data_IF_319856983856
#
_entry.id   IF_319856983856
#
_cell.length_a   1.000
_cell.length_b   1.000
_cell.length_c   1.000
_cell.angle_alpha   90.00
_cell.angle_beta   90.00
_cell.angle_gamma   90.00
#
_symmetry.space_group_name_H-M   'P 1'
#
loop_
_entity.id
_entity.type
_entity.pdbx_description
1 polymer ?
#
# COMPACT_ATOMS: atom_id res chain seq x y z
N UNK A 1 0.62 3.31 -2.01
CA UNK A 1 1.28 2.33 -2.49
C UNK A 1 1.84 1.03 -1.95
N UNK A 2 2.20 1.22 -0.23
CA UNK A 2 1.24 -0.35 0.68
C UNK A 2 0.35 -0.94 0.37
N UNK A 3 -0.29 -0.15 0.60
CA UNK A 3 -2.01 -0.52 -0.09
C UNK A 3 -2.18 -1.11 -1.13
N UNK A 4 -1.12 -0.26 -2.20
CA UNK A 4 -0.75 -1.08 -3.64
C UNK A 4 0.24 -2.46 -3.56
N UNK A 5 1.32 -2.12 -2.33
CA UNK A 5 1.82 -3.63 -2.27
C UNK A 5 1.73 -4.58 -1.69
N UNK A 6 0.80 -4.38 -0.74
CA UNK A 6 -0.21 -5.88 -0.05
C UNK A 6 -0.80 -6.35 -1.18
N UNK A 7 -1.49 -5.31 -1.87
CA UNK A 7 -2.77 -5.66 -2.99
C UNK A 7 -1.54 -5.97 -4.32
N UNK A 8 -0.83 -5.75 -4.94
CA UNK A 8 0.13 -5.96 -5.74
C UNK A 8 1.01 -7.31 -5.39
N UNK A 9 1.70 -7.51 -4.35
CA UNK A 9 1.91 -8.86 -3.72
C UNK A 9 0.90 -9.72 -4.02
N UNK A 10 -0.24 -9.56 -3.65
CA UNK A 10 -1.27 -10.69 -3.91
C UNK A 10 -1.83 -10.71 -5.08
N UNK A 11 -1.67 -9.69 -5.73
CA UNK A 11 -2.18 -9.51 -7.78
C UNK A 11 -1.02 -10.48 -8.36
N UNK A 12 0.35 -10.65 -7.35
CA UNK A 12 1.35 -11.34 -8.34
C UNK A 12 1.66 -12.52 -8.02
N UNK A 13 0.81 -13.21 -7.13
CA UNK A 13 0.96 -14.78 -5.85
C UNK A 13 0.07 -14.92 -6.93
N UNK A 14 -1.46 -14.89 -7.14
CA UNK A 14 -2.26 -14.83 -7.66
C UNK A 14 -1.73 -15.30 -9.26
N UNK A 15 -1.19 -14.22 -9.94
CA UNK A 15 -0.57 -14.58 -11.46
C UNK A 15 0.49 -15.35 -11.63
N UNK A 16 0.96 -15.93 -10.53
CA UNK A 16 1.66 -17.50 -10.26
C UNK A 16 0.97 -18.73 -9.84
N UNK A 17 -0.27 -18.05 -9.17
CA UNK A 17 -1.17 -19.65 -8.97
C UNK A 17 -2.13 -19.67 -10.11
N UNK A 18 -2.14 -19.15 -10.58
CA UNK A 18 -3.09 -18.96 -11.85
C UNK A 18 -2.59 -19.75 -13.36
N UNK A 19 -1.24 -19.46 -12.90
CA UNK A 19 -0.29 -20.46 -13.58
C UNK A 19 0.00 -21.81 -13.61
N UNK A 20 0.04 -22.25 -11.88
CA UNK A 20 0.57 -23.38 -11.31
C UNK A 20 -0.92 -24.17 -11.18
N UNK A 21 -1.74 -23.73 -10.75
CA UNK A 21 -2.89 -24.46 -10.88
C UNK A 21 -4.84 -23.73 -10.49
N UNK A 22 -5.20 -24.02 -12.17
CA UNK A 22 -6.23 -23.06 -12.16
C UNK A 22 -7.53 -24.17 -11.50
N UNK A 23 -7.84 -25.07 -11.10
CA UNK A 23 -8.66 -25.59 -10.21
C UNK A 23 -9.13 -24.99 -8.44
N UNK A 24 -8.15 -24.43 -8.21
CA UNK A 24 -8.07 -23.96 -7.13
C UNK A 24 -7.92 -22.02 -6.70
N UNK A 25 -7.89 -21.82 -8.05
CA UNK A 25 -7.36 -20.26 -8.35
C UNK A 25 -8.66 -19.36 -7.91
N UNK A 26 -9.81 -19.38 -7.68
CA UNK A 26 -10.71 -18.65 -7.22
C UNK A 26 -10.72 -18.23 -5.58
N UNK A 27 -10.37 -19.99 -5.30
CA UNK A 27 -10.38 -19.87 -3.21
C UNK A 27 -9.20 -19.29 -3.19
N UNK A 28 -7.81 -19.33 -3.84
CA UNK A 28 -6.88 -18.69 -3.96
C UNK A 28 -6.96 -17.21 -3.48
N UNK A 29 -7.86 -16.87 -4.61
CA UNK A 29 -7.61 -15.28 -5.20
C UNK A 29 -8.43 -14.45 -4.13
N UNK A 30 -9.51 -15.32 -4.04
CA UNK A 30 -10.21 -14.86 -2.56
C UNK A 30 -9.64 -14.65 -0.90
N UNK A 31 -9.01 -15.81 -0.92
CA UNK A 31 -8.00 -16.07 -0.01
C UNK A 31 -7.19 -14.92 0.89
N UNK A 32 -6.15 -14.56 -0.82
CA UNK A 32 -4.70 -13.74 -0.74
C UNK A 32 -5.26 -12.02 -0.82
N UNK A 33 -6.71 -12.01 -0.88
CA UNK A 33 -7.57 -10.64 -0.89
C UNK A 33 -7.54 -10.53 0.26
N UNK A 34 -8.13 -11.35 0.69
CA UNK A 34 -8.74 -10.66 2.72
C UNK A 34 -7.44 -11.06 3.06
N UNK A 35 -6.04 -11.60 3.40
CA UNK A 35 -5.10 -11.87 3.50
C UNK A 35 -3.89 -10.28 3.11
N UNK A 36 -4.30 -9.33 2.28
CA UNK A 36 -3.93 -8.41 1.40
C UNK A 36 -4.99 -7.16 2.36
N UNK A 37 -5.90 -7.03 2.18
CA UNK A 37 -6.79 -5.84 2.69
C UNK A 37 -5.94 -6.29 4.82
N UNK A 38 -6.62 -7.62 5.54
CA UNK A 38 -5.95 -7.42 6.35
C UNK A 38 -4.19 -6.90 7.11
N UNK A 39 -3.38 -7.44 5.84
CA UNK A 39 -2.09 -6.55 5.61
C UNK A 39 -2.08 -4.96 6.06
N UNK A 40 -2.84 -4.64 5.06
CA UNK A 40 -3.13 -3.44 4.55
C UNK A 40 -4.11 -2.64 6.23
N UNK A 41 -4.65 -3.54 6.65
CA UNK A 41 -5.26 -2.91 7.82
C UNK A 41 -4.23 -2.73 8.66
N UNK A 42 -3.56 -3.67 8.69
CA UNK A 42 -2.60 -3.37 9.83
C UNK A 42 -1.31 -2.42 10.09
N UNK A 43 -1.08 -1.82 8.91
CA UNK A 43 -0.20 -0.59 8.44
C UNK A 43 -0.82 0.71 8.81
N UNK A 44 -2.23 0.76 8.94
CA UNK A 44 -2.90 1.87 9.44
C UNK A 44 -2.12 2.49 10.72
N UNK A 45 -1.77 2.04 11.67
CA UNK A 45 -1.10 2.85 12.69
C UNK A 45 0.77 3.37 12.31
N UNK A 46 0.80 2.52 11.23
CA UNK A 46 2.28 3.28 10.60
C UNK A 46 1.79 4.27 9.81
N UNK A 47 1.15 4.31 9.42
CA UNK A 47 0.63 5.87 8.30
C UNK A 47 0.50 6.98 9.79
N UNK A 48 -0.12 6.46 11.06
CA UNK A 48 -0.65 7.72 12.38
C UNK A 48 0.89 8.18 12.68
N UNK A 49 1.62 7.03 12.98
CA UNK A 49 2.94 7.26 13.32
C UNK A 49 3.88 7.90 12.28
N UNK A 50 4.27 7.73 11.38
CA UNK A 50 4.75 8.58 10.32
C UNK A 50 4.25 10.23 9.91
N UNK A 51 2.65 10.15 9.98
CA UNK A 51 2.10 11.52 10.15
C UNK A 51 2.37 12.64 11.31
N UNK A 52 2.77 11.92 12.65
CA UNK A 52 2.45 12.04 14.01
C UNK A 52 4.59 12.67 13.98
N UNK A 53 5.41 11.68 13.52
CA UNK A 53 6.76 12.01 13.09
C UNK A 53 7.11 13.17 12.46
N UNK A 54 6.52 13.08 11.11
CA UNK A 54 6.79 14.45 10.13
C UNK A 54 6.24 15.43 10.85
N UNK A 55 5.18 15.61 12.24
CA UNK A 55 4.72 16.85 12.47
C UNK A 55 5.66 17.04 13.76
N UNK A 56 6.68 16.29 14.14
CA UNK A 56 6.98 16.69 15.61
C UNK A 56 6.46 16.21 16.95
N UNK A 57 5.65 15.78 16.54
CA UNK A 57 4.25 14.62 17.75
C UNK A 57 4.82 13.92 18.50
N UNK A 58 4.64 13.70 19.70
CA UNK A 58 5.69 12.36 20.03
C UNK A 58 4.57 10.79 19.75
N UNK A 59 5.28 10.15 19.71
CA UNK A 59 5.19 9.29 19.36
C UNK A 59 4.94 7.91 20.33
N UNK A 60 3.60 7.74 20.65
CA UNK A 60 3.26 7.38 21.40
C UNK A 60 2.48 6.03 21.39
N UNK A 61 2.95 4.82 22.17
CA UNK A 61 2.01 3.87 22.05
C UNK A 61 0.61 3.67 22.06
N UNK A 62 -0.04 4.82 23.08
CA UNK A 62 -1.33 5.14 22.71
C UNK A 62 -1.80 5.71 21.42
N UNK A 63 -1.18 6.53 20.77
CA UNK A 63 -1.76 7.10 19.42
C UNK A 63 -1.11 5.86 18.31
N UNK A 64 -0.32 4.38 18.87
CA UNK A 64 -0.39 3.43 17.95
C UNK A 64 -1.38 2.56 17.80
N UNK A 65 -1.81 2.71 18.99
CA UNK A 65 -3.05 1.69 19.52
C UNK A 65 -4.75 2.43 18.93
N UNK A 66 -4.66 3.77 19.10
CA UNK A 66 -6.12 4.20 18.99
C UNK A 66 -5.64 4.27 16.80
N UNK A 67 -4.62 4.50 16.48
CA UNK A 67 -4.14 3.73 14.92
C UNK A 67 -4.82 2.74 14.36
N UNK A 68 -4.17 1.64 15.19
CA UNK A 68 -5.32 0.25 15.18
C UNK A 68 -6.85 0.39 15.21
N UNK A 69 -7.06 0.67 16.19
CA UNK A 69 -8.63 0.35 16.57
C UNK A 69 -9.93 1.57 16.04
N UNK A 70 -9.33 2.72 15.68
CA UNK A 70 -9.99 3.45 14.36
C UNK A 70 -10.00 3.63 12.53
N UNK A 71 -8.80 3.29 13.01
CA UNK A 71 -8.16 3.41 11.54
C UNK A 71 -8.13 1.86 10.76
N UNK A 72 -7.77 1.20 11.23
CA UNK A 72 -7.69 -0.35 10.66
C UNK A 72 -8.89 -0.77 10.05
N UNK A 73 -10.23 -0.31 10.62
CA UNK A 73 -11.29 -0.89 9.46
C UNK A 73 -11.18 0.03 8.26
N UNK A 74 -11.24 1.19 8.70
CA UNK A 74 -11.03 1.83 7.12
C UNK A 74 -10.11 1.46 5.93
N UNK A 75 -8.54 1.11 6.35
CA UNK A 75 -8.10 0.62 5.93
C UNK A 75 -7.89 -0.62 5.04
N UNK A 76 -9.03 -1.61 6.59
CA UNK A 76 -9.41 -3.06 5.54
C UNK A 76 -10.22 -2.91 4.71
N UNK A 77 -11.36 -2.33 4.56
CA UNK A 77 -12.05 -1.88 3.74
C UNK A 77 -11.39 -1.10 2.30
N UNK A 78 -10.95 -0.35 2.33
CA UNK A 78 -10.07 0.63 1.72
C UNK A 78 -8.74 -0.91 0.24
N UNK A 79 -8.53 -1.92 1.50
CA UNK A 79 -7.73 -2.53 0.88
C UNK A 79 -8.47 -4.23 0.50
N UNK A 80 -9.80 -4.34 0.81
CA UNK A 80 -10.80 -5.05 0.58
C UNK A 80 -11.21 -4.60 -0.90
N UNK A 81 -11.80 -3.58 -1.28
CA UNK A 81 -12.17 -3.16 -2.35
C UNK A 81 -10.97 -3.18 -3.45
N UNK A 82 -9.68 -2.30 -3.12
CA UNK A 82 -9.19 -2.46 -4.25
C UNK A 82 -8.64 -3.75 -4.55
N UNK A 83 -8.63 -5.10 -3.42
CA UNK A 83 -7.87 -6.52 -3.90
C UNK A 83 -9.40 -6.88 -4.57
N UNK A 84 -10.62 -6.41 -4.31
CA UNK A 84 -11.58 -7.22 -4.87
C UNK A 84 -11.18 -6.77 -6.81
N UNK A 85 -11.36 -5.21 -6.51
CA UNK A 85 -11.16 -5.17 -7.83
C UNK A 85 -9.67 -5.54 -8.78
N UNK A 86 -8.82 -5.53 -7.99
CA UNK A 86 -7.36 -5.85 -8.65
C UNK A 86 -7.48 -7.42 -8.92
N UNK A 87 -8.05 -8.13 -8.19
CA UNK A 87 -8.37 -9.80 -8.28
C UNK A 87 -9.14 -10.15 -9.46
N UNK A 88 -10.14 -9.49 -9.71
CA UNK A 88 -11.64 -9.42 -10.41
C UNK A 88 -11.01 -9.34 -12.07
N UNK A 89 -10.24 -7.92 -12.24
CA UNK A 89 -9.46 -7.50 -13.18
C UNK A 89 -8.04 -8.85 -13.92
N UNK A 90 -7.76 -9.77 -13.23
CA UNK A 90 -7.09 -10.80 -13.00
C UNK A 90 -7.85 -11.96 -13.99
N UNK A 91 -8.71 -11.86 -13.06
CA UNK A 91 -9.84 -13.21 -13.11
C UNK A 91 -10.68 -13.07 -14.61
N UNK A 92 -10.75 -11.34 -15.26
CA UNK A 92 -11.33 -11.32 -16.34
C UNK A 92 -9.98 -11.65 -17.41
N UNK A 93 -9.36 -10.80 -17.12
CA UNK A 93 -8.07 -11.40 -17.68
C UNK A 93 -7.38 -12.68 -18.21
N UNK A 94 -8.06 -13.58 -17.11
CA UNK A 94 -7.84 -15.04 -17.16
C UNK A 94 -8.67 -15.72 -18.52
N UNK A 95 -9.70 -15.32 -18.38
CA UNK A 95 -10.61 -16.05 -19.08
C UNK A 95 -10.96 -15.46 -20.34
N UNK A 96 -10.67 -13.86 -20.34
CA UNK A 96 -10.31 -13.23 -21.80
C UNK A 96 -8.78 -12.88 -21.72
N UNK A 97 -7.86 -13.74 -22.63
CA UNK A 97 -6.53 -13.54 -22.55
C UNK A 97 -6.70 -12.66 -23.37
N UNK A 98 -7.05 -11.77 -24.03
CA UNK A 98 -7.16 -10.62 -24.86
C UNK A 98 -6.82 -9.67 -24.21
N UNK A 99 -7.70 -9.70 -22.75
CA UNK A 99 -7.58 -8.26 -21.86
C UNK A 99 -6.20 -8.68 -20.93
N UNK A 100 -5.35 -9.92 -20.98
CA UNK A 100 -4.89 -9.63 -20.21
C UNK A 100 -3.31 -8.95 -20.31
N UNK A 101 -2.82 -8.68 -21.80
CA UNK A 101 -1.79 -7.79 -22.00
C UNK A 101 -2.02 -6.14 -21.35
N UNK A 102 -3.60 -5.46 -21.73
CA UNK A 102 -3.34 -4.05 -21.29
C UNK A 102 -4.14 -4.30 -19.18
N UNK A 103 -3.86 -5.52 -18.77
CA UNK A 103 -4.67 -5.64 -17.45
C UNK A 103 -3.29 -4.90 -16.68
N UNK A 104 -2.32 -5.24 -16.82
CA UNK A 104 -0.46 -4.90 -16.09
C UNK A 104 -0.80 -3.13 -16.36
N UNK A 105 -1.02 -2.21 -16.96
CA UNK A 105 -0.88 -1.00 -17.35
C UNK A 105 -2.31 -0.74 -16.46
N UNK A 106 -3.18 -1.12 -16.66
CA UNK A 106 -4.45 -0.51 -16.09
C UNK A 106 -4.32 -0.67 -14.17
N UNK A 107 -3.63 -1.80 -13.92
CA UNK A 107 -3.24 -1.82 -12.44
C UNK A 107 -2.55 -1.05 -11.91
N UNK A 108 -1.11 -0.47 -12.79
CA UNK A 108 -0.52 0.33 -12.15
C UNK A 108 -0.97 1.77 -11.89
N UNK A 109 -1.67 1.87 -13.40
CA UNK A 109 -2.85 2.96 -13.38
C UNK A 109 -3.61 3.25 -12.49
N UNK A 110 -4.41 2.54 -11.70
CA UNK A 110 -4.79 2.24 -10.39
C UNK A 110 -4.17 2.27 -9.25
N UNK A 111 -3.30 1.53 -9.41
CA UNK A 111 -2.33 1.70 -8.34
C UNK A 111 -1.64 2.82 -7.90
N UNK A 112 -1.53 3.98 -8.89
CA UNK A 112 -0.50 4.84 -8.54
C UNK A 112 -1.90 6.20 -8.43
N UNK A 113 -3.21 5.63 -8.64
CA UNK A 113 -4.00 6.35 -8.54
C UNK A 113 -4.72 6.87 -7.24
N UNK A 114 -4.87 5.48 -6.66
CA UNK A 114 -4.97 4.99 -5.51
C UNK A 114 -3.80 5.21 -4.14
N UNK A 115 -2.91 5.09 -4.79
CA UNK A 115 -1.74 5.01 -4.09
C UNK A 115 -2.24 6.00 -2.32
N UNK A 116 -2.53 7.90 -2.67
CA UNK A 116 -2.84 8.42 -1.92
C UNK A 116 -4.40 8.11 -0.69
N UNK A 117 -4.26 7.11 -0.65
CA UNK A 117 -5.48 6.96 -0.02
C UNK A 117 -5.33 6.96 1.72
N UNK A 118 -4.52 6.21 1.66
CA UNK A 118 -3.82 6.25 3.13
C UNK A 118 -3.95 7.41 3.88
N UNK A 119 -2.95 8.85 3.47
CA UNK A 119 -3.05 10.02 4.08
C UNK A 119 -4.24 10.88 3.99
N UNK A 120 -5.16 10.54 3.08
CA UNK A 120 -6.29 11.24 2.77
C UNK A 120 -7.40 10.78 4.06
N UNK A 121 -7.57 9.23 4.59
CA UNK A 121 -7.68 8.97 5.44
C UNK A 121 -7.30 9.59 7.13
N UNK A 122 -6.02 9.23 6.85
CA UNK A 122 -5.53 9.65 8.35
C UNK A 122 -5.34 11.75 8.29
N UNK A 123 -5.00 12.44 7.25
CA UNK A 123 -5.00 13.46 7.35
C UNK A 123 -6.15 14.41 7.27
N UNK A 124 -6.81 13.50 6.26
CA UNK A 124 -8.72 14.65 6.15
C UNK A 124 -9.40 13.59 6.98
N UNK A 125 -9.28 12.88 7.75
CA UNK A 125 -10.43 11.78 8.29
C UNK A 125 -11.64 11.18 7.68
N UNK A 126 -11.31 11.02 6.05
CA UNK A 126 -12.52 10.70 5.58
C UNK A 126 -12.85 9.16 5.42
N UNK A 127 -13.45 8.76 5.38
CA UNK A 127 -14.31 7.70 5.21
C UNK A 127 -13.78 6.58 3.82
N UNK A 128 -13.39 5.49 3.92
CA UNK A 128 -13.03 4.59 2.92
C UNK A 128 -13.23 5.43 0.96
N UNK A 129 -14.38 5.33 0.88
CA UNK A 129 -14.70 5.79 -0.48
C UNK A 129 -14.43 7.15 -0.77
N UNK A 130 -14.74 8.04 0.29
CA UNK A 130 -14.17 9.69 -0.23
C UNK A 130 -12.63 9.05 -0.13
N UNK A 131 -12.04 8.73 0.13
CA UNK A 131 -10.36 8.94 0.61
C UNK A 131 -9.78 8.42 -0.81
N UNK A 132 -10.75 7.26 -1.63
CA UNK A 132 -10.36 7.02 -2.53
C UNK A 132 -10.78 7.74 -3.60
N UNK A 133 -11.97 8.39 -4.13
CA UNK A 133 -12.23 9.68 -4.57
C UNK A 133 -11.08 11.13 -4.46
N UNK A 134 -10.87 11.38 -3.55
CA UNK A 134 -10.12 12.36 -3.05
C UNK A 134 -8.81 12.08 -3.58
N UNK A 135 -8.32 10.51 -3.55
CA UNK A 135 -6.89 9.99 -3.64
C UNK A 135 -6.56 10.63 -5.01
N UNK A 136 -7.99 9.98 -5.97
CA UNK A 136 -7.97 10.19 -7.22
C UNK A 136 -7.43 11.85 -8.33
N UNK A 137 -8.86 12.55 -7.07
CA UNK A 137 -8.56 13.94 -8.05
C UNK A 137 -7.15 14.60 -7.56
N UNK A 138 -6.33 13.80 -6.27
CA UNK A 138 -5.17 14.98 -6.40
C UNK A 138 -3.98 14.25 -6.70
N UNK A 139 -4.30 13.16 -7.49
CA UNK A 139 -3.13 12.17 -8.30
C UNK A 139 -3.19 13.00 -9.52
N UNK A 140 -4.78 13.58 -10.13
CA UNK A 140 -5.19 13.98 -11.45
C UNK A 140 -4.66 15.08 -11.71
N UNK A 141 -3.85 15.22 -12.65
CA UNK A 141 -2.21 16.23 -13.47
C UNK A 141 -1.21 15.64 -13.07
N UNK A 142 -0.84 15.16 -11.86
CA UNK A 142 0.51 14.87 -11.46
C UNK A 142 0.98 13.42 -11.41
N UNK A 143 -0.28 12.37 -12.34
CA UNK A 143 0.14 11.02 -12.16
C UNK A 143 1.50 10.43 -12.53
N UNK A 144 2.46 10.99 -13.52
CA UNK A 144 3.63 10.75 -13.87
C UNK A 144 4.50 11.07 -12.57
N UNK A 145 4.05 12.54 -12.30
CA UNK A 145 5.44 12.37 -10.79
C UNK A 145 5.06 11.49 -9.85
N UNK A 146 3.60 11.40 -9.56
CA UNK A 146 3.57 10.36 -8.20
C UNK A 146 3.78 9.06 -8.45
N UNK A 147 3.92 8.44 -10.00
CA UNK A 147 4.39 6.99 -9.96
C UNK A 147 5.90 7.25 -10.19
N UNK A 148 6.93 8.40 -10.55
CA UNK A 148 8.12 8.05 -10.59
C UNK A 148 8.79 8.66 -9.10
N UNK A 149 8.16 9.27 -8.14
CA UNK A 149 8.71 9.37 -6.89
C UNK A 149 8.22 8.35 -5.76
N UNK A 150 7.31 7.71 -6.38
CA UNK A 150 7.02 6.15 -5.87
C UNK A 150 7.76 4.97 -6.55
N UNK A 151 7.97 5.07 -7.35
CA UNK A 151 8.85 4.27 -8.08
C UNK A 151 10.38 3.57 -7.70
N UNK A 152 11.43 4.38 -6.79
CA UNK A 152 12.27 3.99 -6.22
C UNK A 152 11.80 3.12 -4.74
N UNK A 153 10.87 3.50 -4.11
CA UNK A 153 10.08 2.89 -2.90
C UNK A 153 9.81 2.00 -3.06
N UNK A 154 9.07 1.69 -4.54
CA UNK A 154 8.13 0.89 -4.68
C UNK A 154 9.61 -0.35 -4.94
N UNK A 155 10.43 -0.21 -5.66
CA UNK A 155 11.57 -1.04 -5.90
C UNK A 155 12.19 -1.62 -4.73
N UNK A 156 12.41 -0.75 -3.69
CA UNK A 156 13.26 -0.67 -2.52
C UNK A 156 11.80 -2.02 -1.90
N UNK A 157 10.94 -1.85 -2.07
CA UNK A 157 10.00 -2.40 -1.08
C UNK A 157 9.92 -4.02 -1.65
N UNK A 158 9.60 -4.01 -3.35
CA UNK A 158 9.56 -5.56 -3.88
C UNK A 158 10.58 -6.11 -4.01
N UNK A 159 11.98 -5.31 -3.55
CA UNK A 159 13.39 -5.94 -3.14
C UNK A 159 13.42 -6.58 -1.86
N UNK A 160 12.95 -6.11 -0.90
CA UNK A 160 12.84 -6.64 0.56
C UNK A 160 11.74 -7.81 0.42
N UNK A 161 10.76 -7.80 -0.03
CA UNK A 161 9.93 -8.94 0.19
C UNK A 161 10.89 -10.15 -1.21
N UNK A 162 11.34 -9.96 -1.48
CA UNK A 162 11.82 -10.92 -2.87
C UNK A 162 13.16 -11.84 -2.04
N UNK A 163 13.49 -10.36 -1.20
CA UNK A 163 14.91 -11.05 -0.65
C UNK A 163 14.41 -11.92 0.57
N UNK A 164 13.47 -11.91 1.36
CA UNK A 164 12.48 -11.71 2.62
C UNK A 164 12.38 -13.54 2.38
N UNK A 165 11.35 -13.49 1.01
CA UNK A 165 11.59 -15.05 0.05
C UNK A 165 12.17 -15.56 -0.02
N UNK A 166 13.45 -15.37 -0.52
CA UNK A 166 14.17 -16.25 -0.54
C UNK A 166 14.96 -16.83 0.64
N UNK A 167 15.07 -15.78 1.56
CA UNK A 167 15.55 -16.55 2.88
C UNK A 167 14.47 -17.24 3.65
N UNK A 168 13.32 -16.92 3.73
CA UNK A 168 12.55 -17.54 4.01
C UNK A 168 12.22 -19.26 3.65
N UNK A 169 12.44 -19.04 2.01
CA UNK A 169 12.73 -20.69 1.86
C UNK A 169 14.30 -21.48 2.22
N UNK A 170 14.66 -21.04 2.82
CA UNK A 170 15.69 -21.66 3.19
C UNK A 170 15.52 -21.75 4.96
N UNK A 171 14.35 -21.94 5.63
CA UNK A 171 14.56 -21.59 7.05
C UNK A 171 13.42 -22.99 6.96
N UNK A 172 12.98 -24.01 7.49
CA UNK A 172 12.43 -25.08 7.59
C UNK A 172 11.24 -24.81 8.65
N UNK A 173 11.45 -23.68 9.54
CA UNK A 173 10.58 -23.24 10.89
C UNK A 173 9.30 -21.74 10.70
N UNK A 174 8.61 -22.56 10.33
CA UNK A 174 7.32 -21.36 9.84
C UNK A 174 7.31 -20.31 10.61
N UNK A 175 7.55 -20.38 11.95
CA UNK A 175 7.49 -19.31 12.89
C UNK A 175 8.66 -18.23 12.47
N UNK A 176 9.85 -18.86 12.31
CA UNK A 176 10.79 -17.82 11.77
C UNK A 176 10.92 -17.22 10.29
N UNK A 177 10.05 -18.08 9.84
CA UNK A 177 9.71 -17.36 8.06
C UNK A 177 9.07 -16.43 8.09
N UNK A 178 8.00 -16.86 8.75
CA UNK A 178 6.83 -15.07 9.09
C UNK A 178 7.71 -14.00 10.03
N UNK A 179 8.30 -14.33 10.65
CA UNK A 179 9.26 -13.25 11.32
C UNK A 179 10.09 -12.71 10.47
N UNK A 180 10.72 -13.26 9.09
CA UNK A 180 11.50 -13.11 8.28
C UNK A 180 10.66 -11.80 7.42
N UNK A 181 9.45 -12.45 7.07
CA UNK A 181 8.49 -11.59 6.28
C UNK A 181 8.06 -10.54 7.09
N UNK A 182 7.63 -10.47 8.33
CA UNK A 182 7.19 -9.31 9.08
C UNK A 182 8.01 -8.07 9.09
N UNK A 183 9.27 -8.72 9.35
CA UNK A 183 10.47 -7.35 9.47
C UNK A 183 10.83 -6.85 7.64
N UNK A 184 10.64 -7.67 6.84
CA UNK A 184 10.21 -6.57 5.35
C UNK A 184 9.79 -5.62 5.76
N UNK A 185 8.33 -6.23 6.07
CA UNK A 185 7.15 -5.24 5.33
C UNK A 185 7.09 -4.26 6.71
N UNK A 186 7.60 -4.17 8.13
CA UNK A 186 8.11 -3.29 9.08
C UNK A 186 9.04 -2.49 8.78
N UNK A 187 10.57 -2.50 7.92
CA UNK A 187 10.80 -1.80 7.82
C UNK A 187 10.20 -0.73 6.49
N UNK A 188 9.82 -1.54 5.42
CA UNK A 188 9.57 -0.68 4.22
C UNK A 188 8.12 0.14 4.32
N UNK A 189 6.94 -0.47 5.49
CA UNK A 189 6.01 0.61 6.01
C UNK A 189 6.29 1.79 5.92
N UNK A 190 7.30 2.44 6.92
CA UNK A 190 7.56 3.63 7.24
C UNK A 190 7.77 4.41 6.36
N UNK A 191 8.84 4.00 5.17
CA UNK A 191 9.30 4.56 4.44
C UNK A 191 8.72 5.46 3.11
N UNK A 192 7.56 4.34 2.81
CA UNK A 192 6.92 4.26 2.15
C UNK A 192 5.25 5.64 2.36
N UNK A 193 4.77 4.82 3.91
CA UNK A 193 4.27 6.18 4.62
C UNK A 193 4.40 7.96 4.09
N UNK A 194 5.79 7.75 4.95
CA UNK A 194 6.53 8.98 4.76
C UNK A 194 6.26 9.61 3.52
N UNK A 195 6.61 9.29 2.43
CA UNK A 195 6.97 9.76 1.19
C UNK A 195 5.38 9.95 0.56
N UNK A 196 4.49 8.82 0.65
CA UNK A 196 3.14 9.04 0.44
C UNK A 196 2.20 10.51 1.14
N UNK A 197 2.65 10.94 2.13
CA UNK A 197 1.99 11.67 3.23
C UNK A 197 2.97 13.00 2.67
N UNK A 198 4.16 12.88 2.11
CA UNK A 198 4.89 14.09 1.09
C UNK A 198 4.03 14.56 0.45
N UNK A 199 3.80 13.50 -0.67
CA UNK A 199 3.45 13.70 -1.89
C UNK A 199 1.98 14.42 -2.12
N UNK A 200 0.80 13.65 -0.44
CA UNK A 200 0.14 14.54 -0.36
C UNK A 200 -0.49 15.67 0.05
N UNK A 201 0.47 15.69 1.33
CA UNK A 201 0.86 17.24 1.61
C UNK A 201 0.80 18.33 0.51
N UNK A 202 1.81 17.87 -0.40
CA UNK A 202 2.31 18.90 -1.56
C UNK A 202 1.02 19.21 -2.67
N UNK A 203 0.64 17.55 -3.07
CA UNK A 203 -0.82 18.02 -3.90
C UNK A 203 -2.03 18.42 -3.84
N UNK A 204 -2.26 18.45 -2.35
CA UNK A 204 -3.59 19.10 -1.64
C UNK A 204 -3.38 20.52 -1.37
N UNK A 205 -2.19 21.15 -1.25
CA UNK A 205 -2.11 22.38 -1.11
C UNK A 205 -1.75 22.74 0.08
N UNK A 206 -1.04 21.85 1.00
CA UNK A 206 -0.28 22.40 1.84
C UNK A 206 1.20 23.15 2.11
N UNK A 207 1.32 24.33 2.28
CA UNK A 207 2.15 25.02 1.65
C UNK A 207 3.42 24.46 2.29
N UNK A 208 4.47 24.46 1.42
CA UNK A 208 5.86 23.36 2.26
C UNK A 208 6.00 24.33 3.50
N UNK A 209 6.25 24.13 4.88
CA UNK A 209 6.67 25.10 5.50
C UNK A 209 7.85 25.66 4.99
N UNK A 210 8.17 26.85 4.67
CA UNK A 210 9.95 27.35 4.60
C UNK A 210 10.58 26.55 5.62
N UNK A 211 11.71 25.80 5.24
CA UNK A 211 12.76 25.92 5.89
C UNK A 211 12.88 27.47 6.21
N UNK A 212 12.46 28.13 7.17
CA UNK A 212 12.79 29.25 7.87
C UNK A 212 13.94 28.95 8.45
N UNK A 213 14.93 29.52 7.32
CA UNK A 213 16.43 29.60 7.02
C UNK A 213 16.86 30.17 8.68
N UNK A 214 17.63 29.63 9.95
CA UNK A 214 18.17 29.89 10.22
C UNK A 214 18.80 31.32 10.13
N UNK A 215 18.22 32.64 9.74
CA UNK A 215 19.46 33.80 9.73
C UNK A 215 18.87 34.67 10.49
N UNK A 216 19.54 35.80 10.90
CA UNK A 216 18.85 36.44 12.19
C UNK A 216 18.63 35.72 13.43
N UNK A 217 19.85 35.77 14.69
CA UNK A 217 20.77 36.65 15.15
C UNK A 217 21.69 35.88 15.84
#
# INVERSE_FOLDING_TARGET
MFITVGVAGALVGNLAGLLLSPSGFVAALVWSQIIAALITGFQAPVWLLAVLARRGDPLTSAAALYGVVTLLPRFFIVGLVLGVGGGMLLLISYYLPALALPALPVLIYFAVRFSLSGPAIVLERRTPLQALVRSWKVVEGNWWRTFLVQLPVLLFAIILVAASGAASSAVENALLSAVVGAVALGVSAPLVALVETALFEEYSGGQPRAVEGGAEE
#
